data_IF_440966704922
#
_entry.id   IF_440966704922
#
_cell.length_a   1.000
_cell.length_b   1.000
_cell.length_c   1.000
_cell.angle_alpha   90.00
_cell.angle_beta   90.00
_cell.angle_gamma   90.00
#
_symmetry.space_group_name_H-M   'P 1'
#
loop_
_entity.id
_entity.type
_entity.pdbx_description
1 polymer ?
#
# COMPACT_ATOMS: atom_id res chain seq x y z
N UNK A 1 -8.68 55.69 -63.67
CA UNK A 1 -7.88 56.55 -63.03
C UNK A 1 -7.75 55.48 -61.41
N UNK A 2 -6.77 54.61 -60.90
CA UNK A 2 -6.65 54.87 -59.68
C UNK A 2 -7.39 55.11 -58.91
N UNK A 3 -7.23 54.41 -57.74
CA UNK A 3 -6.59 53.32 -56.72
C UNK A 3 -7.54 52.36 -56.10
N UNK A 4 -6.72 51.28 -55.46
CA UNK A 4 -6.84 50.28 -54.47
C UNK A 4 -7.70 50.92 -52.84
N UNK A 5 -8.25 50.02 -52.73
CA UNK A 5 -7.81 49.57 -50.94
C UNK A 5 -8.59 48.91 -50.72
N UNK A 6 -7.97 47.74 -50.04
CA UNK A 6 -8.35 46.28 -49.55
C UNK A 6 -8.46 46.71 -47.92
N UNK A 7 -9.86 45.96 -48.32
CA UNK A 7 -10.74 46.13 -46.43
C UNK A 7 -10.32 44.13 -46.27
N UNK A 8 -9.62 43.97 -45.34
CA UNK A 8 -9.50 42.26 -45.11
C UNK A 8 -10.77 41.96 -44.21
N UNK A 9 -11.39 41.59 -44.89
CA UNK A 9 -11.67 40.50 -44.11
C UNK A 9 -11.49 39.26 -43.49
N UNK A 10 -11.78 39.77 -42.15
CA UNK A 10 -11.25 38.07 -40.98
C UNK A 10 -11.56 36.90 -41.25
N UNK A 11 -11.05 36.13 -42.45
CA UNK A 11 -11.33 34.98 -42.88
C UNK A 11 -10.42 34.08 -41.91
N UNK A 12 -10.91 33.05 -41.71
CA UNK A 12 -10.64 31.91 -41.43
C UNK A 12 -9.67 31.01 -40.30
N UNK A 13 -10.24 30.87 -39.56
CA UNK A 13 -9.98 30.09 -38.31
C UNK A 13 -8.61 28.91 -39.16
N UNK A 14 -7.46 29.38 -38.82
CA UNK A 14 -6.07 28.58 -39.00
C UNK A 14 -6.24 27.00 -38.53
N UNK A 15 -6.66 26.11 -39.19
CA UNK A 15 -6.53 24.82 -38.99
C UNK A 15 -4.76 24.55 -39.24
N UNK A 16 -4.25 24.61 -38.07
CA UNK A 16 -3.23 23.74 -37.61
C UNK A 16 -3.47 22.67 -37.19
N UNK A 17 -3.71 21.21 -37.42
CA UNK A 17 -3.69 19.78 -37.24
C UNK A 17 -2.49 19.26 -36.92
N UNK A 18 -1.79 19.99 -35.38
CA UNK A 18 -0.24 19.02 -35.11
C UNK A 18 -1.06 17.91 -34.65
N UNK A 19 -0.78 16.68 -35.30
CA UNK A 19 -0.38 15.25 -35.25
C UNK A 19 0.75 15.37 -34.70
N UNK A 20 1.34 15.66 -33.62
CA UNK A 20 2.53 14.62 -32.74
C UNK A 20 1.88 13.55 -32.66
N UNK A 21 2.61 12.56 -33.76
CA UNK A 21 2.50 11.36 -33.55
C UNK A 21 3.81 11.11 -32.45
N UNK A 22 3.35 11.08 -31.63
CA UNK A 22 4.51 10.27 -30.57
C UNK A 22 4.38 8.89 -30.26
N UNK A 23 5.61 8.35 -31.20
CA UNK A 23 5.96 6.97 -30.76
C UNK A 23 6.10 6.20 -29.65
N UNK A 24 5.23 5.27 -29.47
CA UNK A 24 5.13 4.27 -28.40
C UNK A 24 6.22 4.70 -27.45
N UNK A 25 6.38 5.83 -26.56
CA UNK A 25 7.58 5.16 -25.45
C UNK A 25 6.90 4.10 -24.24
N UNK A 26 6.64 2.61 -25.01
CA UNK A 26 6.37 1.89 -23.47
C UNK A 26 7.56 2.03 -22.69
N UNK A 27 7.70 3.05 -21.71
CA UNK A 27 9.10 3.08 -20.92
C UNK A 27 8.89 4.02 -20.15
N UNK A 28 8.08 4.37 -19.61
CA UNK A 28 7.36 5.49 -18.39
C UNK A 28 6.82 4.82 -16.95
N UNK A 29 7.70 3.41 -16.89
CA UNK A 29 7.30 2.79 -16.14
C UNK A 29 8.58 1.75 -15.19
N UNK A 30 10.07 2.54 -15.60
CA UNK A 30 11.04 2.12 -14.86
C UNK A 30 11.34 3.57 -14.35
N UNK A 31 10.88 4.31 -13.06
CA UNK A 31 11.14 5.03 -11.85
C UNK A 31 10.59 5.78 -10.93
N UNK A 32 9.89 4.41 -10.05
CA UNK A 32 9.46 4.34 -8.87
C UNK A 32 9.57 3.03 -8.16
N UNK A 33 10.71 2.89 -7.07
CA UNK A 33 11.04 2.32 -6.43
C UNK A 33 10.04 1.85 -5.12
N UNK A 34 8.66 2.80 -5.04
CA UNK A 34 8.27 2.67 -3.90
C UNK A 34 6.87 1.47 -4.54
N UNK A 35 6.57 1.36 -5.34
CA UNK A 35 5.32 0.72 -6.19
C UNK A 35 5.36 -0.44 -5.88
N UNK A 36 6.07 -1.29 -5.24
CA UNK A 36 6.31 -2.48 -4.38
C UNK A 36 6.32 -2.84 -3.12
N UNK A 37 5.80 -1.56 -2.24
CA UNK A 37 6.06 -1.48 -0.65
C UNK A 37 4.92 -1.88 -0.26
N UNK A 38 5.04 -3.50 -0.19
CA UNK A 38 4.10 -4.28 1.44
C UNK A 38 3.77 -3.87 2.50
N UNK A 39 2.30 -4.01 3.14
CA UNK A 39 2.73 -3.69 4.83
C UNK A 39 3.33 -2.10 4.99
N UNK A 40 3.00 -1.07 4.25
CA UNK A 40 2.52 0.24 4.59
C UNK A 40 1.64 0.29 5.46
N UNK A 41 1.42 1.37 6.39
CA UNK A 41 0.89 2.32 7.31
C UNK A 41 -0.13 2.49 6.62
N UNK A 42 -1.36 2.54 7.32
CA UNK A 42 -2.43 2.62 6.28
C UNK A 42 -3.25 3.84 5.81
N UNK A 43 -2.62 4.92 7.02
CA UNK A 43 -2.52 6.53 6.47
C UNK A 43 -1.69 6.69 5.80
N UNK A 44 -0.58 6.13 5.40
CA UNK A 44 0.48 6.59 4.74
C UNK A 44 0.02 6.19 2.92
N UNK A 45 -0.92 4.72 2.83
CA UNK A 45 -1.48 4.65 1.66
C UNK A 45 -2.48 5.57 1.39
N UNK A 46 -3.39 6.04 1.95
CA UNK A 46 -4.01 7.29 1.67
C UNK A 46 -3.19 8.23 1.17
N UNK A 47 -2.36 8.71 1.82
CA UNK A 47 -1.53 9.95 1.44
C UNK A 47 -1.03 9.25 0.06
N UNK A 48 -0.57 8.25 -0.31
CA UNK A 48 -0.10 8.10 -1.70
C UNK A 48 -1.09 8.18 -2.66
N UNK A 49 -0.97 9.24 -3.75
CA UNK A 49 -1.71 9.50 -5.09
C UNK A 49 -2.04 8.69 -6.07
N UNK A 50 -1.73 7.03 -5.27
CA UNK A 50 -1.86 5.92 -6.31
C UNK A 50 -2.30 4.80 -5.36
N UNK A 51 -3.31 4.42 -6.18
CA UNK A 51 -3.91 3.14 -5.85
C UNK A 51 -3.83 1.85 -7.10
N UNK A 52 -3.38 0.53 -6.69
CA UNK A 52 -3.55 -0.63 -8.40
C UNK A 52 -5.02 -0.73 -7.90
N UNK A 53 -5.19 -1.03 -9.65
CA UNK A 53 -6.19 -1.73 -9.57
C UNK A 53 -5.54 -3.92 -9.32
N UNK A 54 -6.88 -4.33 -9.88
CA UNK A 54 -6.77 -5.82 -9.42
C UNK A 54 -5.66 -6.45 -10.59
N UNK A 55 -5.72 -6.16 -12.13
CA UNK A 55 -4.85 -6.73 -12.89
C UNK A 55 -3.49 -6.03 -12.60
N UNK A 56 -3.13 -4.85 -12.00
CA UNK A 56 -1.99 -4.26 -12.11
C UNK A 56 -1.26 -5.71 -10.62
N UNK A 57 -2.23 -5.60 -9.73
CA UNK A 57 -1.80 -6.41 -8.09
C UNK A 57 -1.34 -8.07 -9.13
N UNK A 58 -2.16 -8.32 -10.04
CA UNK A 58 -1.70 -9.75 -10.72
C UNK A 58 -0.52 -9.50 -11.37
N UNK A 59 -0.28 -8.69 -12.35
CA UNK A 59 1.20 -8.31 -12.88
C UNK A 59 2.02 -8.69 -11.86
N UNK A 60 1.85 -8.07 -10.51
CA UNK A 60 2.56 -7.66 -9.86
C UNK A 60 3.17 -9.33 -8.67
N UNK A 61 2.21 -9.39 -8.36
CA UNK A 61 1.97 -10.82 -7.28
C UNK A 61 1.50 -11.73 -8.07
N UNK A 62 1.35 -12.43 -9.26
CA UNK A 62 0.43 -13.32 -10.08
C UNK A 62 -0.81 -13.78 -9.37
N UNK A 63 -1.82 -14.65 -9.84
CA UNK A 63 -2.76 -14.86 -9.50
C UNK A 63 -3.40 -15.10 -8.56
N UNK A 64 -4.48 -14.54 -7.63
CA UNK A 64 -5.02 -14.80 -6.22
C UNK A 64 -5.43 -16.55 -6.56
N UNK A 65 -5.38 -17.05 -5.35
CA UNK A 65 -5.70 -18.09 -4.96
C UNK A 65 -7.14 -18.43 -4.26
N UNK A 66 -7.80 -17.24 -4.26
CA UNK A 66 -8.81 -17.02 -3.33
C UNK A 66 -9.89 -15.97 -3.30
N UNK A 67 -10.75 -15.62 -3.99
CA UNK A 67 -11.11 -14.16 -4.33
C UNK A 67 -12.26 -13.98 -3.89
N UNK A 68 -12.81 -12.64 -2.91
CA UNK A 68 -14.18 -12.92 -2.68
C UNK A 68 -14.43 -11.53 -3.10
N UNK A 69 -15.83 -11.91 -3.87
CA UNK A 69 -16.45 -10.98 -4.31
C UNK A 69 -17.45 -10.16 -3.53
N UNK A 70 -17.37 -10.00 -2.12
CA UNK A 70 -18.76 -9.26 -1.57
C UNK A 70 -18.80 -7.44 -1.83
N UNK A 71 -19.51 -7.66 -1.43
CA UNK A 71 -19.92 -6.30 -2.44
C UNK A 71 -19.32 -5.08 -1.57
N UNK A 72 -19.65 -5.12 -0.06
CA UNK A 72 -18.98 -4.61 0.98
C UNK A 72 -17.64 -4.22 0.80
N UNK A 73 -16.93 -5.18 0.97
CA UNK A 73 -15.61 -5.60 1.10
C UNK A 73 -14.75 -6.46 0.09
N UNK A 74 -14.69 -6.35 -1.29
CA UNK A 74 -14.07 -7.43 -2.04
C UNK A 74 -12.30 -7.38 -1.57
N UNK A 75 -12.02 -9.01 -1.62
CA UNK A 75 -10.75 -9.10 -1.27
C UNK A 75 -10.29 -9.90 -2.12
N UNK A 76 -8.84 -10.09 -2.13
CA UNK A 76 -8.23 -11.40 -2.49
C UNK A 76 -6.99 -11.91 -1.46
N UNK A 77 -7.00 -13.39 -1.45
CA UNK A 77 -5.81 -13.74 -1.22
C UNK A 77 -4.71 -14.67 -2.17
N UNK A 78 -3.45 -13.85 -1.88
CA UNK A 78 -2.41 -14.67 -2.71
C UNK A 78 -1.57 -15.55 -1.74
N UNK A 79 -0.65 -16.86 -2.30
CA UNK A 79 0.21 -17.63 -1.62
C UNK A 79 1.66 -17.11 -2.15
N UNK A 80 2.40 -17.01 -0.69
CA UNK A 80 3.87 -16.24 -1.48
C UNK A 80 4.78 -17.24 -1.18
N UNK A 81 5.90 -17.17 -2.17
CA UNK A 81 6.61 -18.93 -1.83
C UNK A 81 7.25 -19.17 -0.82
N UNK A 82 7.49 -18.02 0.28
CA UNK A 82 8.01 -18.13 1.78
C UNK A 82 6.93 -19.15 2.32
N UNK A 83 5.14 -19.18 2.28
CA UNK A 83 4.43 -19.73 2.72
C UNK A 83 3.80 -18.47 3.62
N UNK A 84 4.01 -17.74 3.44
CA UNK A 84 2.95 -15.99 3.60
C UNK A 84 1.89 -15.72 3.12
N UNK A 85 0.75 -15.28 3.40
CA UNK A 85 -0.27 -14.89 2.48
C UNK A 85 -0.12 -13.16 2.19
N UNK A 86 -0.32 -12.73 1.02
CA UNK A 86 -1.10 -11.44 0.79
C UNK A 86 -2.38 -11.54 0.36
N UNK A 87 -2.72 -10.51 1.35
CA UNK A 87 -4.41 -9.70 0.89
C UNK A 87 -4.38 -8.93 0.75
N UNK A 88 -4.87 -8.49 -0.29
CA UNK A 88 -5.55 -7.24 -0.87
C UNK A 88 -6.85 -7.24 -1.35
N UNK A 89 -7.00 -5.73 -0.13
CA UNK A 89 -8.55 -5.44 -0.19
C UNK A 89 -8.64 -4.10 -1.22
N UNK A 90 -9.86 -4.75 -1.74
CA UNK A 90 -10.08 -3.26 -2.69
C UNK A 90 -11.22 -2.33 -2.68
N UNK A 91 -11.13 -1.06 -3.02
CA UNK A 91 -12.68 -0.46 -2.80
C UNK A 91 -14.17 -1.05 -3.26
N UNK A 92 -15.19 -1.31 -3.17
CA UNK A 92 -16.36 -1.61 -4.03
C UNK A 92 -16.83 -1.03 -4.62
N UNK A 93 -16.28 0.40 -5.35
CA UNK A 93 -16.46 0.84 -6.41
C UNK A 93 -15.31 1.43 -6.94
N UNK A 94 -14.90 1.28 -8.12
CA UNK A 94 -13.47 1.15 -8.49
C UNK A 94 -12.66 0.41 -9.02
N UNK A 95 -12.48 -0.81 -8.03
CA UNK A 95 -11.23 -1.60 -7.77
C UNK A 95 -10.23 -1.29 -7.94
N UNK A 96 -9.78 -0.19 -6.93
CA UNK A 96 -8.46 -0.08 -6.80
C UNK A 96 -8.45 -0.66 -5.19
N UNK A 97 -6.98 -1.22 -4.94
CA UNK A 97 -6.62 -1.20 -3.89
C UNK A 97 -6.93 -0.45 -3.08
N UNK A 98 -7.60 -0.79 -1.53
CA UNK A 98 -7.83 0.40 -0.51
C UNK A 98 -6.74 -0.18 0.58
N UNK A 99 -6.45 -1.38 0.39
CA UNK A 99 -5.47 -2.30 1.65
C UNK A 99 -4.81 -2.99 1.39
N UNK A 100 -3.90 -3.48 1.74
CA UNK A 100 -2.90 -4.92 1.53
C UNK A 100 -2.01 -5.16 2.47
N UNK A 101 -2.40 -6.04 2.92
CA UNK A 101 -1.58 -6.44 4.14
C UNK A 101 -0.50 -8.35 3.87
N UNK A 102 0.46 -8.59 3.62
CA UNK A 102 1.27 -10.25 3.71
C UNK A 102 1.54 -10.30 5.35
N UNK A 103 0.67 -11.37 5.44
CA UNK A 103 1.15 -12.11 7.00
C UNK A 103 1.63 -13.41 6.69
N UNK A 104 1.84 -14.03 8.11
CA UNK A 104 1.81 -15.56 7.91
C UNK A 104 0.71 -15.81 9.17
N UNK A 105 0.64 -15.22 9.94
CA UNK A 105 -0.13 -15.34 11.19
C UNK A 105 -0.36 -13.84 11.67
N UNK A 106 -1.42 -13.50 12.12
CA UNK A 106 -1.66 -12.46 13.06
C UNK A 106 -0.80 -12.66 14.37
N UNK A 107 -0.59 -11.34 14.94
CA UNK A 107 0.23 -11.44 15.75
C UNK A 107 -0.45 -11.34 17.27
N UNK A 108 -0.61 -11.62 18.46
CA UNK A 108 -1.06 -11.59 19.82
C UNK A 108 -0.40 -10.14 20.01
N UNK A 109 -1.05 -9.22 20.48
CA UNK A 109 -0.57 -7.96 21.30
C UNK A 109 0.33 -8.43 22.34
N UNK A 110 0.01 -9.53 23.34
CA UNK A 110 1.10 -9.81 24.18
C UNK A 110 2.61 -10.07 23.64
N UNK A 111 2.95 -10.32 22.78
CA UNK A 111 3.74 -10.14 21.59
C UNK A 111 4.63 -8.91 21.78
N UNK A 112 4.07 -8.08 21.41
CA UNK A 112 4.30 -6.58 21.46
C UNK A 112 4.66 -5.82 22.92
N UNK A 113 3.82 -6.42 23.87
CA UNK A 113 3.91 -6.09 25.22
C UNK A 113 5.29 -6.48 25.69
N UNK A 114 5.47 -7.60 25.28
CA UNK A 114 6.99 -7.72 25.87
C UNK A 114 7.96 -7.09 25.01
N UNK A 115 7.89 -6.20 24.09
CA UNK A 115 9.20 -5.39 23.34
C UNK A 115 9.58 -4.48 25.35
N UNK A 116 10.68 -4.41 24.88
CA UNK A 116 11.62 -3.59 25.99
C UNK A 116 12.06 -2.41 25.08
N UNK A 117 12.12 -1.23 25.78
CA UNK A 117 12.59 0.17 25.40
C UNK A 117 13.95 -0.65 24.73
N UNK A 118 14.68 0.13 23.66
CA UNK A 118 16.27 -0.44 23.53
C UNK A 118 16.20 -2.42 22.44
N UNK A 119 15.12 -2.66 21.97
CA UNK A 119 15.03 -3.82 21.51
C UNK A 119 15.07 -3.45 19.90
N UNK A 120 15.51 -4.04 19.13
CA UNK A 120 16.17 -3.72 17.27
C UNK A 120 14.56 -3.93 17.07
N UNK A 121 14.52 -3.62 15.55
CA UNK A 121 13.86 -3.74 14.27
C UNK A 121 14.22 -5.58 14.24
N UNK A 122 14.94 -6.09 14.23
CA UNK A 122 15.70 -7.87 13.88
C UNK A 122 14.71 -8.46 15.46
N UNK A 123 14.30 -8.26 16.22
CA UNK A 123 13.81 -9.03 17.18
C UNK A 123 12.34 -8.53 17.16
N UNK A 124 11.55 -7.71 16.51
CA UNK A 124 10.43 -7.20 16.28
C UNK A 124 10.27 -7.79 14.96
N UNK A 125 10.94 -8.56 14.20
CA UNK A 125 10.55 -9.52 12.52
C UNK A 125 10.27 -10.83 13.37
N UNK A 126 11.01 -11.17 14.53
CA UNK A 126 10.44 -12.63 15.06
C UNK A 126 8.79 -12.23 15.21
N UNK A 127 8.34 -11.25 15.84
CA UNK A 127 6.87 -11.33 15.88
C UNK A 127 5.95 -11.12 15.03
N UNK A 128 6.27 -9.87 13.29
CA UNK A 128 5.97 -10.12 12.19
C UNK A 128 6.85 -9.77 11.51
N UNK A 129 7.42 -10.58 10.20
CA UNK A 129 8.43 -10.90 9.42
C UNK A 129 8.60 -9.48 8.30
N UNK A 130 7.13 -9.64 8.22
CA UNK A 130 6.82 -8.89 6.56
C UNK A 130 6.59 -6.85 6.82
N UNK A 131 6.72 -6.60 8.17
CA UNK A 131 6.57 -5.34 8.49
C UNK A 131 7.59 -4.28 7.37
N UNK A 132 7.29 -3.17 7.61
CA UNK A 132 8.27 -2.07 7.23
C UNK A 132 8.12 -1.02 8.11
N UNK A 133 9.35 -0.28 8.09
CA UNK A 133 9.50 0.85 9.06
C UNK A 133 9.67 1.92 7.83
N UNK A 134 8.27 2.77 7.89
CA UNK A 134 8.48 4.30 7.30
C UNK A 134 9.48 4.94 7.93
N UNK A 135 10.19 5.98 7.35
CA UNK A 135 10.20 7.21 8.42
C UNK A 135 9.65 8.20 7.54
N UNK A 136 9.07 9.19 8.46
CA UNK A 136 8.98 10.66 7.94
C UNK A 136 9.39 11.42 6.88
N UNK A 137 9.66 12.70 7.49
CA UNK A 137 10.31 14.18 7.64
C UNK A 137 11.83 13.69 8.12
N UNK A 138 11.56 13.21 9.41
CA UNK A 138 13.03 13.06 9.87
C UNK A 138 13.75 12.04 9.55
N UNK A 139 14.48 11.20 9.28
CA UNK A 139 14.98 9.85 8.74
C UNK A 139 15.38 9.71 9.90
N UNK A 140 15.58 10.12 11.58
CA UNK A 140 16.36 8.98 12.43
C UNK A 140 15.26 8.66 13.30
N UNK A 141 13.93 8.97 12.63
CA UNK A 141 12.98 8.53 13.11
C UNK A 141 11.72 7.54 12.47
N UNK A 142 11.20 6.48 13.14
CA UNK A 142 10.75 5.51 12.02
C UNK A 142 9.14 4.84 12.63
N UNK A 143 8.31 4.58 12.19
CA UNK A 143 6.94 4.03 12.50
C UNK A 143 7.03 2.91 12.14
N UNK A 144 6.83 1.64 12.41
CA UNK A 144 5.83 0.31 11.58
C UNK A 144 4.42 0.02 12.25
N UNK A 145 3.57 -0.72 11.37
CA UNK A 145 2.42 -0.85 11.60
C UNK A 145 1.87 -2.32 11.99
N UNK A 146 1.83 -2.94 13.05
CA UNK A 146 1.22 -4.34 12.86
C UNK A 146 -0.32 -4.92 13.23
N UNK A 147 -1.16 -5.31 12.28
CA UNK A 147 -2.40 -5.96 12.25
C UNK A 147 -2.34 -7.21 13.37
N UNK A 148 -3.26 -6.97 14.71
CA UNK A 148 -3.62 -8.29 15.72
C UNK A 148 -4.88 -8.95 15.21
N UNK A 149 -4.36 -10.04 16.25
CA UNK A 149 -5.18 -11.04 16.51
C UNK A 149 -6.65 -10.50 17.16
N UNK A 150 -6.76 -9.79 18.10
CA UNK A 150 -7.84 -8.72 18.29
C UNK A 150 -8.44 -7.99 17.96
N UNK A 151 -8.23 -7.67 16.15
CA UNK A 151 -8.55 -6.98 15.79
C UNK A 151 -7.87 -5.02 15.92
N UNK A 152 -7.28 -4.87 16.45
CA UNK A 152 -6.17 -4.14 16.90
C UNK A 152 -4.97 -4.02 16.22
N UNK A 153 -4.42 -3.09 16.60
CA UNK A 153 -3.28 -2.43 15.50
C UNK A 153 -2.81 -2.06 16.58
N UNK A 154 -0.77 -2.63 16.64
CA UNK A 154 0.11 -1.73 17.42
C UNK A 154 0.79 -1.30 16.49
N UNK A 155 1.30 0.29 16.78
CA UNK A 155 2.36 0.82 16.34
C UNK A 155 3.36 0.94 17.00
N UNK A 156 4.88 0.48 16.29
CA UNK A 156 5.93 0.70 17.15
C UNK A 156 6.91 1.85 16.72
N UNK A 157 7.14 2.73 17.26
CA UNK A 157 7.97 3.81 17.15
C UNK A 157 9.34 3.94 17.23
N UNK A 158 10.30 3.89 16.24
CA UNK A 158 11.66 3.78 16.36
C UNK A 158 12.79 5.36 16.29
N UNK A 159 13.78 4.72 16.63
CA UNK A 159 15.13 5.56 16.67
C UNK A 159 15.90 5.06 15.69
N UNK A 160 16.77 5.82 15.03
CA UNK A 160 17.82 5.25 13.94
C UNK A 160 19.15 5.27 15.20
N UNK A 161 20.08 4.47 15.42
CA UNK A 161 20.95 4.43 16.33
C UNK A 161 21.91 4.07 15.93
N UNK A 162 23.29 4.62 15.68
CA UNK A 162 24.38 3.48 14.94
C UNK A 162 23.94 2.45 13.46
N UNK A 163 23.15 3.26 12.78
CA UNK A 163 22.62 2.41 11.65
C UNK A 163 21.60 1.56 12.02
N UNK A 164 20.89 1.38 13.08
CA UNK A 164 20.08 0.32 13.41
C UNK A 164 18.91 1.18 14.13
N UNK A 165 17.85 0.69 13.68
CA UNK A 165 16.17 0.74 14.08
C UNK A 165 16.31 0.53 15.80
N UNK A 166 16.14 1.04 16.29
CA UNK A 166 16.05 1.11 17.97
C UNK A 166 14.48 1.00 18.41
N UNK A 167 13.65 0.33 18.92
CA UNK A 167 12.02 0.55 19.59
C UNK A 167 12.28 1.50 20.58
N UNK A 168 11.57 2.53 20.72
CA UNK A 168 11.41 3.54 21.79
C UNK A 168 9.92 3.35 22.37
N UNK A 169 8.65 3.22 21.66
CA UNK A 169 7.96 2.61 22.36
C UNK A 169 6.81 1.73 21.29
N UNK A 170 5.77 1.18 22.20
CA UNK A 170 4.64 0.71 21.77
C UNK A 170 3.18 1.20 21.96
N UNK A 171 2.34 1.71 20.70
CA UNK A 171 1.33 2.22 20.87
C UNK A 171 0.13 1.26 20.65
N UNK A 172 -0.89 1.10 20.99
CA UNK A 172 -2.03 0.61 20.48
C UNK A 172 -3.28 1.26 20.13
N UNK A 173 -3.78 1.09 19.14
CA UNK A 173 -5.59 0.98 18.90
C UNK A 173 -6.20 -0.15 18.98
N UNK A 174 -6.90 0.26 19.49
CA UNK A 174 -8.31 -1.12 19.69
C UNK A 174 -9.13 -1.39 18.45
N UNK A 175 -9.34 -0.68 17.63
CA UNK A 175 -9.52 -0.76 16.47
C UNK A 175 -8.76 -0.43 15.68
N UNK A 176 -8.39 -1.65 14.62
CA UNK A 176 -7.77 -0.89 13.43
C UNK A 176 -8.27 0.19 12.64
N UNK A 177 -8.11 1.40 11.99
CA UNK A 177 -8.72 2.14 11.29
C UNK A 177 -8.99 1.65 10.20
N UNK A 178 -7.94 0.89 9.13
CA UNK A 178 -8.58 -0.22 7.63
C UNK A 178 -9.56 -1.04 8.32
N UNK A 179 -9.80 -1.79 9.06
CA UNK A 179 -10.60 -2.47 9.41
C UNK A 179 -10.34 -3.85 9.07
N UNK A 180 -8.70 -4.10 8.87
CA UNK A 180 -8.34 -5.16 7.96
C UNK A 180 -8.63 -6.78 8.19
N UNK A 181 -8.47 -6.73 9.77
CA UNK A 181 -9.13 -8.18 10.32
C UNK A 181 -10.32 -8.46 10.14
N UNK A 182 -11.57 -7.37 10.34
CA UNK A 182 -13.10 -7.19 10.66
C UNK A 182 -13.23 -7.36 9.30
N UNK A 183 -12.80 -7.10 8.23
CA UNK A 183 -13.19 -7.43 6.30
C UNK A 183 -13.30 -8.75 6.33
N UNK A 184 -12.38 -9.65 6.70
CA UNK A 184 -11.99 -11.26 6.29
C UNK A 184 -13.21 -11.46 6.87
N UNK A 185 -13.72 -12.49 6.34
CA UNK A 185 -14.38 -13.77 6.64
C UNK A 185 -13.95 -14.64 7.61
N UNK A 186 -14.69 -15.40 8.43
CA UNK A 186 -14.45 -15.83 9.45
C UNK A 186 -13.69 -17.28 9.26
N UNK A 187 -13.65 -17.92 7.84
CA UNK A 187 -13.06 -19.03 7.29
C UNK A 187 -11.43 -18.56 7.10
N UNK A 188 -11.16 -17.68 6.53
CA UNK A 188 -10.06 -17.20 5.75
C UNK A 188 -9.10 -15.85 6.87
N UNK A 189 -10.26 -15.49 8.06
CA UNK A 189 -9.55 -14.85 9.64
C UNK A 189 -9.17 -16.67 9.68
N UNK A 190 -9.63 -17.58 10.27
CA UNK A 190 -9.29 -18.51 10.88
C UNK A 190 -7.65 -18.94 10.55
N UNK A 191 -7.51 -18.88 9.44
CA UNK A 191 -6.16 -19.56 8.96
C UNK A 191 -4.66 -18.59 9.32
N UNK A 192 -5.22 -17.55 9.84
CA UNK A 192 -4.22 -16.36 10.15
C UNK A 192 -4.37 -16.40 11.77
N UNK A 193 -4.62 -17.57 12.39
CA UNK A 193 -4.83 -17.43 13.91
C UNK A 193 -3.48 -18.74 14.32
N UNK A 194 -3.59 -19.25 13.31
CA UNK A 194 -2.30 -20.62 13.98
C UNK A 194 -0.70 -19.74 13.92
N UNK A 195 -0.13 -20.54 14.78
CA UNK A 195 0.98 -20.11 15.00
C UNK A 195 2.06 -20.94 13.75
#
# INVERSE_FOLDING_TARGET
MREARLGIWGLGICAFMLLVSLPGTSEADEGMPLQNQINISYLFRILRSYAPDRQTTERQYGKPDIVRENREHPYEIRSMPDGSRLVTMYRSMGGLVEDEWRLRRLPDRREFDALAPGTTAEEVKLIDPYFTVLSGSDPDKGTSEHRLRDQGLATVAYAMVEGRWIVRSVSYTERDPSGFVSKLTPEDRAAFMEP
#
